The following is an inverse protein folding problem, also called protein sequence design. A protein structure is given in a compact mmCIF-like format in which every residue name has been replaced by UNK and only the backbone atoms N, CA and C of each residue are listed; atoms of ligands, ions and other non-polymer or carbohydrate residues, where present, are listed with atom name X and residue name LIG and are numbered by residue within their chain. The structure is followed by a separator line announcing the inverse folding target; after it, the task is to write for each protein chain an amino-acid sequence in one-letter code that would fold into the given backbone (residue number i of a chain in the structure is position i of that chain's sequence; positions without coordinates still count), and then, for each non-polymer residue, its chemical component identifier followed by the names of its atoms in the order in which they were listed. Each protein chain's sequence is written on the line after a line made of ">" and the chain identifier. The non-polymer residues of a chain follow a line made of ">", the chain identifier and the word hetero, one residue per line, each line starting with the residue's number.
data_IF_605232359580
#
_entry.id   IF_605232359580
#
_cell.length_a   1.000
_cell.length_b   1.000
_cell.length_c   1.000
_cell.angle_alpha   90.00
_cell.angle_beta   90.00
_cell.angle_gamma   90.00
#
_symmetry.space_group_name_H-M   'P 1'
#
loop_
_entity.id
_entity.type
_entity.pdbx_description
1 polymer ?
#
# COMPACT_ATOMS: atom_id res chain seq x y z
N UNK A 1 7.37 -14.39 -10.00
CA UNK A 1 5.94 -14.50 -10.92
C UNK A 1 5.19 -15.71 -11.56
N UNK A 2 4.42 -16.06 -11.14
CA UNK A 2 3.86 -17.00 -11.51
C UNK A 2 2.91 -16.69 -12.67
N UNK A 3 3.29 -16.86 -14.20
CA UNK A 3 2.82 -16.36 -15.24
C UNK A 3 1.02 -16.89 -15.43
N UNK A 4 0.33 -16.17 -15.58
CA UNK A 4 -1.01 -16.79 -15.99
C UNK A 4 -2.28 -15.98 -15.13
N UNK A 5 -2.13 -15.40 -14.22
CA UNK A 5 -3.36 -14.85 -13.39
C UNK A 5 -2.92 -13.43 -13.38
N UNK A 6 -4.23 -12.71 -14.59
CA UNK A 6 -4.82 -11.45 -14.03
C UNK A 6 -5.94 -10.99 -13.37
N UNK A 7 -5.44 -10.05 -12.79
CA UNK A 7 -6.78 -9.36 -11.90
C UNK A 7 -7.97 -9.32 -12.94
N UNK A 8 -9.21 -9.37 -12.83
CA UNK A 8 -10.63 -8.80 -13.32
C UNK A 8 -11.61 -8.40 -12.86
N UNK A 9 -12.82 -8.46 -13.13
CA UNK A 9 -13.77 -7.31 -12.35
C UNK A 9 -13.86 -8.27 -11.36
N UNK A 10 -14.35 -9.66 -11.50
CA UNK A 10 -14.90 -10.44 -10.14
C UNK A 10 -13.84 -10.63 -9.11
N UNK A 11 -12.37 -10.68 -9.35
CA UNK A 11 -11.68 -10.26 -8.35
C UNK A 11 -11.74 -9.03 -7.69
N UNK A 12 -12.22 -8.16 -7.85
CA UNK A 12 -12.33 -6.87 -7.21
C UNK A 12 -13.36 -6.67 -6.78
N UNK A 13 -14.68 -7.23 -7.24
CA UNK A 13 -15.83 -7.69 -6.48
C UNK A 13 -15.72 -8.59 -5.12
N UNK A 14 -14.86 -9.32 -5.24
CA UNK A 14 -14.35 -10.59 -4.19
C UNK A 14 -13.79 -9.24 -3.39
N UNK A 15 -12.82 -9.04 -3.69
CA UNK A 15 -11.95 -8.11 -2.59
C UNK A 15 -12.63 -6.90 -1.68
N UNK A 16 -13.81 -6.13 -2.33
CA UNK A 16 -14.62 -5.48 -1.85
C UNK A 16 -15.69 -5.93 -1.12
N UNK A 17 -15.94 -6.91 -1.64
CA UNK A 17 -17.01 -7.76 -0.28
C UNK A 17 -16.30 -8.58 0.68
N UNK A 18 -15.56 -8.52 0.51
CA UNK A 18 -14.45 -8.98 2.01
C UNK A 18 -14.05 -7.92 2.87
N UNK A 19 -13.85 -7.10 2.37
CA UNK A 19 -13.38 -5.47 3.04
C UNK A 19 -14.66 -5.23 3.71
N UNK A 20 -15.45 -5.18 3.20
CA UNK A 20 -16.95 -4.77 3.76
C UNK A 20 -17.14 -5.57 4.97
N UNK A 21 -17.43 -6.86 4.46
CA UNK A 21 -17.32 -7.78 5.55
C UNK A 21 -16.56 -8.14 7.05
N UNK A 22 -15.01 -7.56 6.44
CA UNK A 22 -14.50 -7.30 7.58
C UNK A 22 -14.65 -6.64 8.48
N UNK A 23 -15.19 -5.39 7.91
CA UNK A 23 -15.63 -3.92 8.56
C UNK A 23 -17.04 -4.12 9.18
N UNK A 24 -17.70 -5.20 8.52
CA UNK A 24 -19.28 -5.07 9.32
C UNK A 24 -19.02 -5.96 10.42
N UNK A 25 -18.41 -7.23 10.15
CA UNK A 25 -18.19 -8.69 11.11
C UNK A 25 -17.52 -8.06 12.52
N UNK A 26 -17.65 -6.56 13.01
CA UNK A 26 -17.59 -6.28 14.36
C UNK A 26 -18.48 -6.89 14.92
N UNK A 27 -19.50 -7.10 14.58
CA UNK A 27 -20.78 -7.70 15.17
C UNK A 27 -20.91 -9.47 14.79
N UNK A 28 -21.10 -10.14 16.53
CA UNK A 28 -20.60 -11.51 16.61
C UNK A 28 -21.75 -12.51 16.13
N UNK A 29 -22.56 -12.61 14.92
CA UNK A 29 -23.06 -13.60 14.17
C UNK A 29 -22.18 -13.91 13.42
N UNK A 30 -22.42 -15.64 13.36
CA UNK A 30 -21.73 -16.70 12.46
C UNK A 30 -21.79 -15.86 10.77
N UNK A 31 -20.89 -15.73 10.25
CA UNK A 31 -20.87 -15.19 8.21
C UNK A 31 -21.60 -15.73 7.85
N UNK A 32 -22.72 -15.48 7.04
CA UNK A 32 -23.28 -15.85 5.77
C UNK A 32 -22.09 -16.44 5.17
N UNK A 33 -22.32 -16.79 3.85
CA UNK A 33 -21.23 -17.36 3.40
C UNK A 33 -21.19 -16.47 2.29
N UNK A 34 -20.65 -15.71 1.95
CA UNK A 34 -20.32 -14.20 1.32
C UNK A 34 -20.44 -14.87 -0.14
N UNK A 35 -20.59 -15.99 -1.02
CA UNK A 35 -20.71 -16.23 -2.15
C UNK A 35 -22.01 -16.08 -2.44
N UNK A 36 -22.80 -16.60 -1.31
CA UNK A 36 -24.58 -15.51 -1.57
C UNK A 36 -24.34 -14.39 -1.95
N UNK A 37 -23.51 -13.16 -1.42
CA UNK A 37 -23.93 -12.26 -1.71
C UNK A 37 -23.77 -11.77 -3.38
N UNK A 38 -23.17 -12.56 -3.91
CA UNK A 38 -22.72 -12.60 -5.71
C UNK A 38 -23.52 -13.56 -6.21
N UNK A 39 -24.92 -14.18 -5.78
CA UNK A 39 -25.59 -15.60 -6.48
C UNK A 39 -26.10 -15.36 -7.56
N UNK A 40 -26.06 -14.12 -7.90
CA UNK A 40 -27.06 -13.49 -9.09
C UNK A 40 -25.88 -13.07 -9.63
N UNK A 41 -24.88 -12.87 -9.62
CA UNK A 41 -23.41 -12.38 -10.37
C UNK A 41 -22.88 -13.57 -10.75
N UNK A 42 -22.42 -14.12 -9.82
CA UNK A 42 -21.24 -15.45 -10.46
C UNK A 42 -21.60 -16.96 -9.38
N UNK A 43 -21.42 -18.11 -10.47
CA UNK A 43 -21.42 -19.27 -9.50
C UNK A 43 -20.89 -19.46 -8.24
N UNK A 44 -21.31 -20.54 -7.35
CA UNK A 44 -20.54 -20.33 -5.84
C UNK A 44 -19.16 -21.52 -6.39
N UNK A 45 -18.88 -22.32 -7.11
CA UNK A 45 -17.65 -22.62 -8.16
C UNK A 45 -16.80 -21.10 -8.58
N UNK A 46 -17.43 -20.42 -9.72
CA UNK A 46 -16.73 -19.61 -10.05
C UNK A 46 -16.31 -18.55 -8.85
N UNK A 47 -16.54 -18.46 -7.69
CA UNK A 47 -16.08 -17.24 -6.34
C UNK A 47 -15.54 -18.25 -5.89
N UNK A 48 -14.91 -19.52 -5.47
CA UNK A 48 -13.83 -20.31 -4.66
C UNK A 48 -13.04 -20.07 -5.64
N UNK A 49 -12.88 -20.30 -6.86
CA UNK A 49 -11.85 -20.70 -7.82
C UNK A 49 -11.44 -19.05 -7.96
N UNK A 50 -11.79 -17.63 -7.96
CA UNK A 50 -11.29 -16.93 -7.79
C UNK A 50 -10.84 -16.71 -6.53
N UNK A 51 -11.88 -17.11 -5.49
CA UNK A 51 -10.77 -16.23 -3.92
C UNK A 51 -9.41 -17.35 -4.15
N UNK A 52 -9.17 -18.43 -4.63
CA UNK A 52 -7.93 -19.29 -4.57
C UNK A 52 -7.14 -18.77 -5.33
N UNK A 53 -7.16 -18.31 -7.02
CA UNK A 53 -6.72 -17.27 -7.75
C UNK A 53 -6.04 -16.00 -6.88
N UNK A 54 -7.03 -14.65 -5.95
CA UNK A 54 -6.35 -13.84 -4.90
C UNK A 54 -5.63 -14.35 -3.96
N UNK A 55 -5.70 -15.72 -3.27
CA UNK A 55 -5.03 -16.47 -2.73
C UNK A 55 -3.59 -16.89 -3.24
N UNK A 56 -3.48 -17.09 -4.81
CA UNK A 56 -2.05 -17.37 -5.15
C UNK A 56 -1.44 -16.21 -5.36
N UNK A 57 -2.11 -14.97 -5.70
CA UNK A 57 -1.76 -14.15 -6.05
C UNK A 57 -1.31 -13.14 -4.95
N UNK A 58 -1.27 -13.38 -3.24
CA UNK A 58 -0.87 -13.09 -2.18
C UNK A 58 -1.97 -12.23 -1.60
N UNK A 59 -3.07 -11.61 -2.35
CA UNK A 59 -3.84 -10.36 -2.13
C UNK A 59 -4.54 -11.13 -0.70
N UNK A 60 -5.12 -11.75 -0.80
CA UNK A 60 -6.05 -12.59 0.17
C UNK A 60 -5.59 -14.14 0.96
N UNK A 61 -5.57 -13.90 2.15
CA UNK A 61 -5.19 -14.87 2.82
C UNK A 61 -6.98 -15.78 3.99
N UNK A 62 -7.21 -17.09 3.95
CA UNK A 62 -8.27 -17.17 4.64
C UNK A 62 -7.49 -18.35 5.72
N UNK A 63 -7.70 -17.24 7.05
CA UNK A 63 -7.96 -17.90 8.39
C UNK A 63 -8.92 -19.00 8.57
N UNK A 64 -9.79 -19.57 8.07
CA UNK A 64 -11.29 -20.30 8.56
C UNK A 64 -12.13 -20.48 7.88
N UNK A 65 -13.08 -20.97 7.79
CA UNK A 65 -14.26 -21.43 7.37
C UNK A 65 -15.06 -19.29 6.77
N UNK A 66 -15.09 -19.32 5.79
CA UNK A 66 -15.80 -18.12 5.45
C UNK A 66 -15.57 -16.52 6.32
N UNK A 67 -13.82 -16.98 6.89
CA UNK A 67 -13.35 -15.85 7.20
C UNK A 67 -12.06 -15.96 6.45
N UNK A 68 -11.87 -14.52 5.71
CA UNK A 68 -10.46 -13.98 5.31
C UNK A 68 -9.76 -12.87 6.01
N UNK A 69 -8.84 -12.61 5.47
CA UNK A 69 -7.56 -11.68 5.21
C UNK A 69 -7.10 -10.94 3.94
N UNK A 70 -7.14 -9.74 3.65
CA UNK A 70 -6.48 -8.78 2.68
C UNK A 70 -5.17 -8.24 3.05
N UNK A 71 -4.25 -8.48 2.54
CA UNK A 71 -3.20 -7.77 2.58
C UNK A 71 -2.89 -6.53 2.14
N UNK A 72 -1.84 -6.17 2.37
CA UNK A 72 -1.57 -4.63 1.96
C UNK A 72 -1.06 -4.89 0.48
N UNK A 73 -1.06 -5.35 0.11
CA UNK A 73 -1.17 -5.75 -1.88
C UNK A 73 -2.65 -5.68 -2.32
N UNK A 74 -3.60 -6.18 -1.20
CA UNK A 74 -5.43 -6.26 -1.99
C UNK A 74 -5.62 -5.14 -1.37
N UNK A 75 -5.45 -4.29 -0.50
CA UNK A 75 -6.11 -2.91 -0.12
C UNK A 75 -4.96 -2.05 -1.65
N UNK A 76 -4.14 -1.98 -1.90
CA UNK A 76 -3.62 -1.16 -2.66
C UNK A 76 -4.16 -1.90 -4.04
N UNK A 77 -4.75 -2.58 -4.27
CA UNK A 77 -5.07 -3.10 -5.55
C UNK A 77 -6.84 -2.81 -5.59
N UNK A 78 -6.60 -2.44 -4.76
CA UNK A 78 -8.67 -1.88 -4.44
C UNK A 78 -8.55 0.09 -4.56
N UNK A 79 -7.38 0.49 -4.29
CA UNK A 79 -7.16 1.61 -4.07
C UNK A 79 -6.60 2.13 -5.40
N UNK A 80 -5.76 1.20 -6.26
CA UNK A 80 -5.41 1.75 -7.75
C UNK A 80 -6.51 1.14 -8.83
N UNK A 81 -7.66 0.55 -8.03
CA UNK A 81 -9.16 0.06 -8.76
C UNK A 81 -9.65 1.66 -8.49
N UNK A 82 -10.12 2.04 -7.70
CA UNK A 82 -10.45 3.28 -7.28
C UNK A 82 -9.97 4.61 -8.10
N UNK A 83 -8.24 5.09 -8.24
CA UNK A 83 -7.82 5.54 -9.30
C UNK A 83 -8.06 5.89 -10.21
N UNK A 84 -8.35 4.28 -10.91
CA UNK A 84 -8.68 3.93 -12.66
C UNK A 84 -10.15 3.76 -12.70
N UNK A 85 -11.20 4.14 -12.06
CA UNK A 85 -12.20 4.24 -11.94
C UNK A 85 -12.67 2.97 -12.48
N UNK A 86 -12.17 2.23 -12.21
CA UNK A 86 -12.34 0.56 -12.58
C UNK A 86 -13.55 -0.29 -11.33
N UNK A 87 -14.29 -1.66 -12.12
CA UNK A 87 -14.89 -2.30 -10.99
C UNK A 87 -15.89 -2.29 -9.58
N UNK A 88 -16.26 -0.45 -9.53
CA UNK A 88 -17.38 0.39 -8.83
C UNK A 88 -16.49 -0.07 -7.83
N UNK A 89 -15.32 0.19 -7.52
CA UNK A 89 -14.93 1.13 -6.35
C UNK A 89 -15.57 2.20 -5.83
N UNK A 90 -15.76 1.98 -4.87
CA UNK A 90 -16.60 3.55 -4.62
C UNK A 90 -15.61 4.50 -3.06
N UNK A 91 -16.06 5.47 -3.38
CA UNK A 91 -15.15 6.19 -1.93
C UNK A 91 -15.48 5.52 -0.64
N UNK A 92 -16.55 5.18 -0.29
CA UNK A 92 -16.33 4.12 1.25
C UNK A 92 -15.44 3.11 1.07
N UNK A 93 -15.30 2.01 -0.09
CA UNK A 93 -14.54 1.13 -0.15
C UNK A 93 -13.25 1.49 -0.12
N UNK A 94 -12.72 2.69 -0.33
CA UNK A 94 -11.65 3.85 -0.70
C UNK A 94 -10.84 3.75 0.58
N UNK A 95 -11.79 4.44 1.77
CA UNK A 95 -11.68 4.96 2.95
C UNK A 95 -11.56 3.36 3.35
N UNK A 96 -12.55 2.64 3.29
CA UNK A 96 -12.57 1.80 4.43
C UNK A 96 -10.45 0.63 3.92
N UNK A 97 -10.00 0.93 2.73
CA UNK A 97 -8.69 0.17 2.94
C UNK A 97 -8.26 0.87 2.88
N UNK A 98 -8.28 2.63 2.79
CA UNK A 98 -7.13 3.60 3.78
C UNK A 98 -7.19 3.38 5.20
N UNK A 99 -8.02 3.21 5.59
CA UNK A 99 -7.73 2.67 7.28
C UNK A 99 -7.16 1.50 7.56
N UNK A 100 -7.50 0.49 6.81
CA UNK A 100 -7.14 -1.05 6.84
C UNK A 100 -5.45 -0.67 6.72
N UNK A 101 -4.81 0.54 5.53
CA UNK A 101 -3.61 0.40 5.20
C UNK A 101 -3.39 1.58 6.67
N UNK A 102 -3.78 2.03 7.03
CA UNK A 102 -3.62 3.13 8.02
C UNK A 102 -2.84 1.77 9.76
N UNK A 103 -3.96 1.26 9.77
CA UNK A 103 -3.63 -0.09 10.76
C UNK A 103 -1.96 -0.89 10.62
N UNK A 104 -1.89 -1.21 9.53
CA UNK A 104 -0.95 -2.32 8.79
C UNK A 104 0.14 -1.44 8.96
N UNK A 105 0.39 -0.15 8.58
CA UNK A 105 1.61 0.25 8.39
C UNK A 105 1.98 1.22 9.56
N UNK A 106 1.02 1.03 10.71
CA UNK A 106 1.36 1.95 11.56
C UNK A 106 1.36 3.67 11.81
N UNK A 107 0.45 3.69 10.78
CA UNK A 107 0.37 5.59 10.11
C UNK A 107 -0.66 6.24 11.88
N UNK A 108 -0.63 6.00 12.65
CA UNK A 108 -1.44 6.45 13.90
C UNK A 108 -1.42 7.77 13.73
N UNK A 109 -1.61 8.55 13.34
CA UNK A 109 -1.85 10.07 13.75
C UNK A 109 -1.46 10.73 12.60
N UNK A 110 -1.35 10.09 11.19
CA UNK A 110 -1.11 10.24 10.19
C UNK A 110 -2.69 10.90 9.39
N UNK A 111 -2.94 11.96 8.63
CA UNK A 111 -4.44 12.01 7.92
C UNK A 111 -4.50 11.20 6.60
N UNK A 112 -5.47 11.05 6.43
CA UNK A 112 -6.29 10.43 4.93
C UNK A 112 -5.44 10.99 3.73
N UNK A 113 -5.60 12.14 3.69
CA UNK A 113 -4.67 12.88 2.80
C UNK A 113 -3.26 12.48 2.40
N UNK A 114 -2.23 12.32 3.89
CA UNK A 114 -0.79 11.59 3.56
C UNK A 114 -0.93 10.25 3.11
N UNK A 115 -1.36 10.10 3.30
CA UNK A 115 -1.64 7.96 2.99
C UNK A 115 -2.17 7.93 2.02
N UNK A 116 -3.13 8.30 1.30
CA UNK A 116 -3.70 8.43 -0.25
C UNK A 116 -2.98 8.73 -0.80
N UNK A 117 -1.79 10.26 -0.80
CA UNK A 117 -1.11 10.55 -1.60
C UNK A 117 0.25 9.32 -1.51
N UNK A 118 0.29 8.77 -0.52
CA UNK A 118 1.47 8.01 -1.01
C UNK A 118 0.93 6.71 -1.69
N UNK A 119 -0.31 6.39 -1.76
CA UNK A 119 -0.46 5.38 -2.14
C UNK A 119 -1.07 5.93 -3.55
N UNK A 120 -1.16 7.09 -4.27
CA UNK A 120 -1.06 7.61 -5.46
C UNK A 120 0.21 7.51 -5.74
N UNK A 121 0.95 7.79 -5.09
CA UNK A 121 2.94 7.91 -5.89
C UNK A 121 3.23 6.67 -6.04
N UNK A 122 2.46 5.47 -4.84
CA UNK A 122 2.94 4.38 -5.49
C UNK A 122 2.24 3.79 -6.70
N UNK A 123 1.05 4.39 -7.01
CA UNK A 123 0.56 4.01 -8.65
C UNK A 123 0.93 4.22 -9.15
N UNK A 124 1.85 5.87 -9.38
CA UNK A 124 2.15 6.39 -10.56
C UNK A 124 3.88 5.87 -10.61
N UNK A 125 4.45 5.34 -9.54
CA UNK A 125 5.38 4.43 -9.87
C UNK A 125 6.06 3.21 -10.45
N UNK A 126 3.97 2.39 -9.95
CA UNK A 126 4.19 1.34 -10.57
C UNK A 126 3.67 1.03 -11.88
N UNK A 127 3.28 2.53 -12.85
CA UNK A 127 2.58 2.79 -13.77
C UNK A 127 1.41 1.56 -14.09
N UNK A 128 0.46 1.71 -12.76
CA UNK A 128 -0.36 0.45 -12.84
C UNK A 128 0.27 -0.87 -12.99
N UNK A 129 1.41 -1.67 -12.49
CA UNK A 129 2.21 -2.54 -12.80
C UNK A 129 3.07 -2.77 -11.90
N UNK A 130 3.59 -3.52 -10.76
CA UNK A 130 4.62 -3.88 -9.39
C UNK A 130 5.87 -3.29 -10.62
N UNK A 131 7.10 -2.28 -10.61
CA UNK A 131 7.69 -1.71 -11.48
C UNK A 131 8.86 -1.88 -10.71
N UNK A 132 9.96 -2.19 -11.34
CA UNK A 132 11.45 -2.45 -10.42
C UNK A 132 12.22 -0.88 -9.62
N UNK A 133 11.08 -0.06 -9.38
CA UNK A 133 11.43 1.14 -8.66
C UNK A 133 10.23 1.10 -6.98
N UNK A 134 9.62 -0.14 -7.38
CA UNK A 134 9.17 -0.31 -5.64
C UNK A 134 10.07 -1.76 -5.30
N UNK A 135 10.32 -1.20 -4.05
CA UNK A 135 10.57 -2.49 -3.24
C UNK A 135 9.95 -2.98 -2.25
N UNK A 136 9.50 -3.75 -2.66
CA UNK A 136 8.66 -4.51 -1.55
C UNK A 136 9.38 -5.43 -0.29
N UNK A 137 9.34 -5.01 0.79
CA UNK A 137 9.60 -5.71 1.53
C UNK A 137 8.53 -6.65 2.60
N UNK A 138 8.87 -7.87 2.24
CA UNK A 138 7.98 -9.01 2.85
C UNK A 138 7.65 -8.92 4.38
N UNK A 139 6.43 -8.46 5.25
CA UNK A 139 6.80 -8.97 6.72
C UNK A 139 5.94 -10.05 6.45
N UNK A 140 5.33 -9.96 8.48
CA UNK A 140 4.50 -11.04 8.71
C UNK A 140 3.05 -10.66 8.08
N UNK A 141 2.23 -11.37 7.37
CA UNK A 141 0.75 -10.81 6.58
C UNK A 141 0.02 -10.53 7.92
N UNK A 142 -0.79 -9.46 7.27
CA UNK A 142 -0.81 -8.90 6.12
C UNK A 142 0.13 -7.62 5.35
N UNK A 143 1.05 -7.31 6.38
CA UNK A 143 2.22 -6.63 5.82
C UNK A 143 2.84 -6.68 4.94
N UNK A 144 2.98 -5.77 3.97
CA UNK A 144 4.27 -5.64 3.21
C UNK A 144 4.20 -3.80 2.96
N UNK A 145 5.97 -3.38 2.93
CA UNK A 145 5.73 -2.05 3.08
C UNK A 145 6.50 -2.26 1.50
N UNK A 146 5.75 -0.97 1.13
CA UNK A 146 6.03 -1.15 -0.62
C UNK A 146 6.97 0.55 -0.32
N UNK A 147 8.17 0.47 -0.99
CA UNK A 147 9.23 2.01 -1.16
C UNK A 147 9.13 2.39 -2.41
N UNK A 148 8.82 4.22 -3.02
CA UNK A 148 9.30 4.66 -3.51
C UNK A 148 10.76 4.93 -3.66
N UNK A 149 11.48 4.57 -4.38
CA UNK A 149 12.88 4.74 -4.91
C UNK A 149 13.27 4.95 -5.84
N UNK A 150 13.87 6.14 -6.50
CA UNK A 150 14.12 6.77 -7.46
C UNK A 150 15.40 5.80 -8.12
N UNK A 151 15.05 5.48 -9.53
CA UNK A 151 16.04 4.47 -10.57
C UNK A 151 17.37 4.55 -9.98
N UNK A 152 17.55 5.82 -10.14
CA UNK A 152 19.26 6.38 -10.28
C UNK A 152 19.05 7.31 -8.40
N UNK A 153 19.58 6.41 -7.62
CA UNK A 153 19.97 7.05 -6.37
C UNK A 153 21.21 7.97 -6.40
N UNK A 154 22.16 8.20 -7.40
CA UNK A 154 22.86 8.78 -7.38
C UNK A 154 22.48 10.90 -7.83
N UNK A 155 21.13 10.76 -8.36
CA UNK A 155 20.57 11.91 -8.46
C UNK A 155 19.83 12.42 -7.48
N UNK A 156 19.77 11.38 -6.41
CA UNK A 156 19.14 12.04 -5.17
C UNK A 156 20.67 12.55 -4.75
N UNK A 157 21.82 12.45 -4.64
CA UNK A 157 23.05 12.86 -4.56
C UNK A 157 23.16 14.24 -4.78
N UNK A 158 22.28 14.66 -6.01
CA UNK A 158 22.35 15.92 -6.95
C UNK A 158 21.54 17.03 -5.92
N UNK A 159 19.81 16.02 -5.99
CA UNK A 159 18.80 16.52 -5.41
C UNK A 159 18.18 15.82 -4.42
N UNK A 160 17.31 16.69 -3.69
CA UNK A 160 16.71 15.88 -2.40
C UNK A 160 16.32 14.73 -3.01
N UNK A 161 16.17 13.85 -2.47
CA UNK A 161 15.00 12.79 -2.37
C UNK A 161 13.59 13.19 -2.82
N UNK A 162 12.51 14.22 -2.46
CA UNK A 162 11.90 15.10 -2.44
C UNK A 162 11.67 15.85 -3.74
N UNK A 163 12.86 16.26 -4.20
CA UNK A 163 12.73 16.56 -5.66
C UNK A 163 12.62 15.85 -6.70
N UNK A 164 13.83 14.74 -6.84
CA UNK A 164 13.25 13.80 -7.69
C UNK A 164 11.85 13.19 -7.63
N UNK A 165 11.28 12.68 -6.68
CA UNK A 165 9.91 12.26 -6.60
C UNK A 165 8.99 13.29 -7.10
N UNK A 166 9.32 14.73 -6.97
CA UNK A 166 8.67 15.69 -8.23
C UNK A 166 8.91 15.49 -9.73
N UNK A 167 10.49 15.36 -10.05
CA UNK A 167 10.63 15.18 -11.30
C UNK A 167 10.14 14.22 -11.94
N UNK A 168 10.34 13.22 -11.25
CA UNK A 168 9.95 11.64 -11.70
C UNK A 168 7.94 11.61 -11.88
N UNK A 169 7.42 12.00 -10.60
CA UNK A 169 5.89 11.67 -10.58
C UNK A 169 5.32 13.30 -11.12
N UNK A 170 5.82 14.53 -11.42
CA UNK A 170 5.18 15.29 -11.87
C UNK A 170 3.95 16.27 -11.11
N UNK A 171 3.31 15.51 -9.69
CA UNK A 171 3.11 16.38 -8.49
C UNK A 171 3.24 16.84 -7.47
N UNK A 172 4.06 18.08 -7.27
CA UNK A 172 4.68 18.66 -6.05
C UNK A 172 3.72 18.35 -5.06
N UNK A 173 2.26 18.67 -5.14
CA UNK A 173 1.60 18.30 -3.88
C UNK A 173 0.85 17.50 -3.35
N UNK A 174 1.04 16.16 -4.50
CA UNK A 174 1.06 14.75 -3.77
C UNK A 174 2.08 14.27 -2.98
N UNK A 175 3.64 14.92 -3.44
CA UNK A 175 5.14 14.43 -2.99
C UNK A 175 4.91 14.94 -1.68
N UNK A 176 4.47 16.32 -1.21
CA UNK A 176 4.26 17.07 -0.02
C UNK A 176 3.55 16.53 1.02
N UNK A 177 2.36 16.11 0.15
CA UNK A 177 1.31 15.57 1.57
C UNK A 177 2.06 14.04 1.81
N UNK A 178 2.46 13.06 0.92
CA UNK A 178 2.76 12.05 1.17
C UNK A 178 4.67 11.50 2.16
N UNK A 179 5.09 13.17 2.40
CA UNK A 179 6.51 13.65 2.82
C UNK A 179 6.40 12.53 4.31
N UNK A 180 5.73 12.27 5.16
CA UNK A 180 6.12 12.20 6.52
C UNK A 180 5.56 10.16 6.32
N UNK A 181 4.89 10.12 5.35
CA UNK A 181 4.57 8.45 5.11
C UNK A 181 6.05 8.31 4.53
N UNK A 182 6.33 8.88 3.53
CA UNK A 182 7.27 8.42 2.97
C UNK A 182 9.05 8.78 3.91
N UNK A 183 8.90 9.11 4.87
CA UNK A 183 10.02 9.61 6.28
C UNK A 183 10.09 8.12 7.09
N UNK A 184 9.17 8.39 7.44
CA UNK A 184 8.22 7.23 8.50
C UNK A 184 8.66 5.88 7.76
N UNK A 185 8.22 5.27 6.69
CA UNK A 185 8.89 4.29 5.97
C UNK A 185 10.60 4.00 6.00
N UNK A 186 11.23 5.39 5.87
CA UNK A 186 12.47 5.17 5.19
C UNK A 186 12.94 4.82 6.59
N UNK A 187 12.36 5.59 7.40
CA UNK A 187 13.23 5.34 9.09
C UNK A 187 12.76 3.94 9.93
N UNK A 188 11.83 3.40 9.17
CA UNK A 188 11.95 1.70 10.25
C UNK A 188 12.47 0.78 9.40
N UNK A 189 12.71 0.90 8.19
CA UNK A 189 12.91 0.46 7.46
C UNK A 189 14.10 -0.42 6.77
N UNK A 190 14.88 0.99 6.90
CA UNK A 190 16.08 0.91 6.32
C UNK A 190 17.65 1.49 7.74
N UNK A 191 18.75 0.85 7.83
CA UNK A 191 19.50 1.34 8.98
C UNK A 191 19.75 2.90 9.24
N UNK A 192 19.30 3.13 10.75
CA UNK A 192 19.96 4.58 11.40
C UNK A 192 20.34 4.79 12.09
N UNK A 193 21.15 6.21 11.74
CA UNK A 193 21.94 6.72 12.71
C UNK A 193 21.61 7.91 13.79
N UNK A 194 22.26 8.65 14.39
CA UNK A 194 21.76 9.48 15.31
C UNK A 194 22.75 10.97 14.81
N UNK A 195 21.81 11.77 14.14
CA UNK A 195 22.43 13.41 13.85
C UNK A 195 21.69 14.43 14.90
N UNK A 196 22.47 14.78 15.84
CA UNK A 196 21.42 16.26 16.47
C UNK A 196 20.62 15.61 17.48
N UNK A 197 20.54 14.29 18.13
CA UNK A 197 19.82 13.47 18.69
C UNK A 197 18.62 13.49 17.93
N UNK A 198 18.32 13.18 16.22
CA UNK A 198 17.45 12.87 16.03
C UNK A 198 17.90 11.21 14.97
N UNK A 199 16.88 9.94 14.58
CA UNK A 199 16.95 9.18 14.45
C UNK A 199 17.24 9.65 12.99
N UNK A 200 18.14 9.38 12.08
CA UNK A 200 18.32 9.65 10.11
C UNK A 200 18.75 8.60 9.65
N UNK A 201 17.77 8.39 8.51
CA UNK A 201 18.95 7.38 7.33
C UNK A 201 18.98 8.52 6.76
N UNK A 202 20.76 7.89 6.16
CA UNK A 202 21.84 8.59 5.63
C UNK A 202 22.04 7.44 4.68
N UNK A 203 22.36 8.06 3.43
CA UNK A 203 23.29 7.56 2.40
C UNK A 203 24.71 8.31 2.09
N UNK A 204 26.10 7.71 1.77
CA UNK A 204 27.23 8.09 1.71
C UNK A 204 27.65 8.76 0.36
N UNK A 205 27.51 9.72 0.06
CA UNK A 205 27.81 11.02 -1.67
C UNK A 205 29.12 11.71 -1.45
N UNK A 206 30.03 11.14 -2.24
CA UNK A 206 30.96 11.32 -2.14
C UNK A 206 32.17 11.94 -0.75
N UNK A 207 32.08 10.99 -0.29
CA UNK A 207 32.53 10.71 1.15
C UNK A 207 31.86 11.77 2.51
N UNK A 208 30.52 12.24 2.00
CA UNK A 208 30.12 13.06 3.21
C UNK A 208 28.43 12.29 3.10
N UNK A 209 28.43 12.33 4.67
CA UNK A 209 26.61 11.35 4.57
C UNK A 209 25.59 12.81 4.95
N UNK A 210 24.88 12.35 3.37
CA UNK A 210 23.67 13.23 3.24
C UNK A 210 22.15 12.20 4.01
N UNK A 211 21.47 13.22 4.61
CA UNK A 211 20.46 12.78 5.41
C UNK A 211 18.92 12.92 4.24
N UNK A 212 18.34 10.98 4.06
CA UNK A 212 17.32 11.04 3.43
C UNK A 212 15.73 11.62 4.29
N UNK A 213 15.69 10.92 5.29
CA UNK A 213 14.62 10.95 5.96
C UNK A 213 15.29 11.41 7.93
N UNK A 214 14.73 11.81 8.32
CA UNK A 214 14.79 12.04 9.89
C UNK A 214 13.48 12.31 10.52
N UNK A 215 13.95 11.20 11.88
CA UNK A 215 12.50 11.31 12.92
C UNK A 215 13.02 11.97 14.27
N UNK A 216 12.92 13.25 14.70
CA UNK A 216 12.81 14.36 15.61
C UNK A 216 11.35 14.00 16.32
N UNK A 217 11.38 13.25 17.52
CA UNK A 217 10.53 12.91 18.69
C UNK A 217 9.44 12.15 17.66
N UNK A 218 8.04 13.04 17.55
CA UNK A 218 6.80 12.16 17.00
C UNK A 218 7.30 12.82 15.47
N UNK A 219 8.06 14.01 14.82
CA UNK A 219 8.09 14.24 13.36
C UNK A 219 8.65 13.48 12.12
N UNK A 220 8.53 13.52 11.58
CA UNK A 220 8.96 12.93 10.18
C UNK A 220 9.10 14.11 9.19
N UNK A 221 10.67 13.80 8.93
CA UNK A 221 10.99 15.26 7.97
C UNK A 221 11.48 13.92 6.64
N UNK A 222 11.55 14.68 5.57
CA UNK A 222 11.46 13.90 4.08
C UNK A 222 12.79 15.16 3.90
N UNK A 223 13.80 14.63 3.63
CA UNK A 223 14.95 15.63 3.09
C UNK A 223 15.01 15.81 1.53
#
# INVERSE_FOLDING_TARGET
>A
MIPGISIDIVHLMILKLILHAIHDNMKDAAPNPLWLSLAGHISKATFYRKVSELETMGLLERISRNKYLISVSGYLTLLFAYFMHIGDIDQDTAQAAINAIRGNWGLVGFSDYEIESYVKLLYLSSKGRLSSELVALYQEYPRNVFFILPGDLKMVTVNSLYKELVNEYGDPNIVNNARRVIAKALIEYFPTTVINGCRAVTFMSNGEAKVLAMQCNNDFILN
#
